data_IF_510709153159
#
_entry.id   IF_510709153159
#
_cell.length_a   1.000
_cell.length_b   1.000
_cell.length_c   1.000
_cell.angle_alpha   90.00
_cell.angle_beta   90.00
_cell.angle_gamma   90.00
#
_symmetry.space_group_name_H-M   'P 1'
#
loop_
_entity.id
_entity.type
_entity.pdbx_description
1 polymer ?
#
# COMPACT_ATOMS: atom_id res chain seq x y z
N UNK A 1 -32.91 2.45 26.58
CA UNK A 1 -32.41 1.17 26.49
C UNK A 1 -32.45 0.39 25.02
N UNK A 2 -34.13 0.48 24.47
CA UNK A 2 -33.98 0.31 23.13
C UNK A 2 -33.13 0.70 21.85
N UNK A 3 -32.37 2.32 22.13
CA UNK A 3 -31.80 2.33 20.86
C UNK A 3 -30.26 1.55 21.17
N UNK A 4 -29.35 2.04 22.14
CA UNK A 4 -28.10 1.17 22.39
C UNK A 4 -28.13 -0.08 21.89
N UNK A 5 -29.33 -0.92 22.02
CA UNK A 5 -29.21 -2.38 22.08
C UNK A 5 -29.18 -2.59 20.20
N UNK A 6 -29.87 -1.77 19.41
CA UNK A 6 -30.06 -1.60 17.74
C UNK A 6 -28.72 -1.00 17.47
N UNK A 7 -28.29 -0.15 18.37
CA UNK A 7 -26.46 0.12 17.84
C UNK A 7 -25.07 -0.91 17.92
N UNK A 8 -25.69 -1.70 18.96
CA UNK A 8 -24.92 -2.97 19.99
C UNK A 8 -25.08 -3.50 18.66
N UNK A 9 -26.41 -4.31 18.18
CA UNK A 9 -26.51 -5.17 17.39
C UNK A 9 -26.25 -5.06 16.08
N UNK A 10 -26.07 -3.93 15.30
CA UNK A 10 -25.39 -3.62 13.88
C UNK A 10 -24.23 -3.36 13.89
N UNK A 11 -23.44 -3.06 14.84
CA UNK A 11 -22.12 -3.50 15.14
C UNK A 11 -21.98 -4.82 15.56
N UNK A 12 -22.08 -5.63 16.31
CA UNK A 12 -21.76 -7.01 16.19
C UNK A 12 -22.07 -7.68 14.82
N UNK A 13 -23.40 -7.42 14.23
CA UNK A 13 -23.14 -7.93 12.61
C UNK A 13 -22.11 -7.47 11.51
N UNK A 14 -21.53 -6.32 11.86
CA UNK A 14 -20.84 -6.05 11.02
C UNK A 14 -19.16 -7.30 11.09
N UNK A 15 -19.37 -7.63 12.43
CA UNK A 15 -17.92 -8.72 12.87
C UNK A 15 -18.44 -9.51 12.64
N UNK A 16 -19.22 -10.40 11.47
CA UNK A 16 -19.52 -12.19 11.53
C UNK A 16 -19.49 -12.85 9.86
N UNK A 17 -18.78 -11.69 8.67
CA UNK A 17 -18.26 -12.16 7.74
C UNK A 17 -16.97 -12.18 7.67
N UNK A 18 -16.42 -13.69 7.98
CA UNK A 18 -15.24 -14.50 7.78
C UNK A 18 -15.35 -14.56 6.04
N UNK A 19 -14.67 -14.35 5.29
CA UNK A 19 -14.93 -14.69 3.59
C UNK A 19 -13.04 -14.56 3.66
N UNK A 20 -12.80 -15.39 3.15
CA UNK A 20 -11.25 -15.24 2.18
C UNK A 20 -10.83 -15.25 1.00
N UNK A 21 -10.28 -14.48 0.29
CA UNK A 21 -9.48 -14.84 -1.13
C UNK A 21 -7.83 -13.74 -0.70
N UNK A 22 -7.95 -13.84 -2.30
CA UNK A 22 -6.74 -13.36 -3.07
C UNK A 22 -6.80 -11.32 -2.81
N UNK A 23 -5.64 -10.69 -2.61
CA UNK A 23 -5.43 -9.27 -2.29
C UNK A 23 -5.45 -8.78 -3.56
N UNK A 24 -6.06 -7.26 -3.87
CA UNK A 24 -5.97 -6.71 -5.00
C UNK A 24 -4.93 -5.94 -5.57
N UNK A 25 -3.79 -5.89 -4.37
CA UNK A 25 -1.83 -5.89 -4.28
C UNK A 25 -1.44 -7.32 -3.99
N UNK A 26 -0.17 -7.18 -4.41
CA UNK A 26 0.54 -7.77 -4.26
C UNK A 26 1.13 -7.53 -2.73
N UNK A 27 1.20 -8.19 -1.66
CA UNK A 27 1.81 -7.44 -0.04
C UNK A 27 3.41 -7.63 -0.48
N UNK A 28 3.68 -5.96 -0.96
CA UNK A 28 4.77 -5.02 -0.52
C UNK A 28 4.86 -4.22 -0.30
N UNK A 29 4.75 -3.98 0.97
CA UNK A 29 4.67 -3.01 1.98
C UNK A 29 5.70 -2.25 1.42
N UNK A 30 6.40 -1.98 0.65
CA UNK A 30 7.73 -0.94 0.45
C UNK A 30 7.07 -0.20 -0.69
N UNK A 31 5.67 -0.15 -0.98
CA UNK A 31 4.99 0.76 -1.47
C UNK A 31 4.89 1.94 -0.95
N UNK A 32 4.26 1.61 0.62
CA UNK A 32 4.03 2.49 1.64
C UNK A 32 5.19 3.44 1.62
N UNK A 33 6.28 3.17 1.45
CA UNK A 33 7.22 3.94 1.82
C UNK A 33 7.70 5.15 0.29
N UNK A 34 7.12 4.46 -0.72
CA UNK A 34 7.34 5.12 -2.12
C UNK A 34 5.81 6.23 -1.95
N UNK A 35 4.80 5.21 -2.05
CA UNK A 35 3.16 6.25 -1.88
C UNK A 35 2.43 5.90 -1.21
N UNK A 36 2.25 6.06 -0.21
CA UNK A 36 1.58 6.10 1.16
C UNK A 36 -0.11 5.64 0.85
N UNK A 37 -0.26 6.15 -0.24
CA UNK A 37 -1.61 6.60 -0.79
C UNK A 37 -1.96 4.82 -1.21
N UNK A 38 -1.23 3.79 -2.04
CA UNK A 38 -1.16 2.43 -2.40
C UNK A 38 -1.81 1.54 -1.23
N UNK A 39 -1.57 1.91 0.50
CA UNK A 39 -2.34 1.02 1.07
C UNK A 39 -3.15 2.10 1.84
N UNK A 40 -3.56 3.30 1.81
CA UNK A 40 -4.05 3.83 2.55
C UNK A 40 -5.12 5.08 1.91
N UNK A 41 -6.04 4.95 1.20
CA UNK A 41 -6.79 5.78 0.28
C UNK A 41 -6.39 7.69 0.93
N UNK A 42 -6.31 7.38 2.55
CA UNK A 42 -7.03 9.11 2.98
C UNK A 42 -5.52 10.12 2.72
N UNK A 43 -4.42 9.39 1.94
CA UNK A 43 -3.07 10.00 2.09
C UNK A 43 -3.56 10.52 -0.06
N UNK A 44 -4.25 10.16 -0.70
CA UNK A 44 -4.76 10.59 -2.03
C UNK A 44 -4.60 12.01 -2.04
N UNK A 45 -3.68 12.63 -2.89
CA UNK A 45 -3.84 14.16 -2.86
C UNK A 45 -3.11 14.56 -2.00
N UNK A 46 -2.93 13.88 -1.19
CA UNK A 46 -1.76 14.72 0.15
C UNK A 46 -0.69 15.92 0.16
N UNK A 47 -0.05 15.58 -1.03
CA UNK A 47 0.95 16.50 -1.78
C UNK A 47 0.67 17.82 -2.63
N UNK A 48 0.96 19.20 -2.15
CA UNK A 48 0.58 20.01 -2.87
C UNK A 48 1.37 19.95 -4.83
N UNK A 49 1.94 18.67 -4.74
CA UNK A 49 2.63 18.68 -6.15
C UNK A 49 1.58 17.80 -6.60
N UNK A 50 1.65 17.75 -8.05
CA UNK A 50 0.75 16.57 -8.93
C UNK A 50 1.89 15.23 -8.93
N UNK A 51 1.67 14.08 -7.97
CA UNK A 51 3.02 13.40 -7.81
C UNK A 51 2.15 12.28 -8.97
N UNK A 52 3.24 11.82 -9.74
CA UNK A 52 3.25 10.40 -10.83
C UNK A 52 3.98 9.72 -10.26
N UNK A 53 4.02 8.40 -10.33
CA UNK A 53 5.08 6.99 -9.68
C UNK A 53 5.35 5.71 -10.31
N UNK A 54 6.30 5.11 -10.77
CA UNK A 54 6.58 4.32 -11.22
C UNK A 54 7.34 3.29 -10.35
N UNK A 55 6.87 2.07 -10.15
CA UNK A 55 7.68 1.00 -9.53
C UNK A 55 7.54 -0.17 -10.45
N UNK A 56 8.65 -0.76 -9.95
CA UNK A 56 8.89 -2.55 -10.49
C UNK A 56 9.80 -3.08 -9.64
N UNK A 57 9.18 -4.17 -9.50
CA UNK A 57 9.69 -5.32 -8.20
C UNK A 57 9.34 -6.91 -9.08
N UNK A 58 10.51 -7.30 -8.93
CA UNK A 58 10.95 -9.10 -9.20
C UNK A 58 11.44 -9.50 -7.53
N UNK A 59 10.59 -10.35 -6.69
CA UNK A 59 10.88 -11.24 -6.27
C UNK A 59 11.60 -12.46 -6.89
N UNK A 60 11.96 -13.44 -5.67
CA UNK A 60 12.47 -14.24 -5.79
C UNK A 60 13.47 -14.81 -7.07
N UNK A 61 14.37 -13.43 -7.02
CA UNK A 61 14.89 -13.47 -8.25
C UNK A 61 16.07 -14.70 -8.75
N UNK A 62 15.95 -15.71 -8.23
CA UNK A 62 16.68 -17.12 -9.31
C UNK A 62 16.09 -17.90 -9.16
N UNK A 63 14.70 -17.88 -9.21
CA UNK A 63 13.58 -18.83 -9.69
C UNK A 63 13.03 -18.51 -11.23
N UNK A 64 12.96 -19.63 -11.46
CA UNK A 64 12.05 -19.43 -13.04
C UNK A 64 10.36 -18.94 -12.55
N UNK A 65 9.96 -17.76 -13.61
CA UNK A 65 8.86 -17.34 -13.42
C UNK A 65 8.10 -16.54 -12.30
N UNK A 66 9.53 -15.99 -11.67
CA UNK A 66 9.43 -15.70 -10.54
C UNK A 66 8.83 -14.30 -10.49
N UNK A 67 8.17 -13.85 -9.18
CA UNK A 67 6.74 -12.50 -9.31
C UNK A 67 7.61 -11.42 -9.26
N UNK A 68 6.62 -10.66 -10.97
CA UNK A 68 7.10 -9.76 -11.24
C UNK A 68 5.97 -8.65 -11.19
N UNK A 69 5.99 -7.64 -10.70
CA UNK A 69 5.00 -6.66 -10.31
C UNK A 69 5.43 -5.19 -10.69
N UNK A 70 4.51 -4.58 -11.63
CA UNK A 70 4.34 -3.21 -11.87
C UNK A 70 3.57 -2.62 -11.59
N UNK A 71 3.53 -1.16 -11.44
CA UNK A 71 2.93 -0.50 -10.84
C UNK A 71 3.32 1.11 -11.31
N UNK A 72 2.02 1.42 -11.74
CA UNK A 72 2.12 2.92 -12.02
C UNK A 72 0.82 3.84 -11.39
N UNK A 73 0.99 4.94 -10.74
CA UNK A 73 0.20 5.88 -10.29
C UNK A 73 0.45 7.36 -10.10
N UNK A 74 -0.54 7.62 -10.12
CA UNK A 74 -0.82 9.08 -10.03
C UNK A 74 -1.81 9.62 -9.28
N UNK A 75 -1.69 10.89 -8.34
CA UNK A 75 -2.31 11.42 -7.20
C UNK A 75 -2.45 13.01 -7.70
N UNK A 76 -2.91 13.66 -7.06
CA UNK A 76 -2.89 15.26 -7.00
C UNK A 76 -4.28 15.69 -5.66
N UNK A 77 -4.08 17.16 -5.44
CA UNK A 77 -4.64 17.71 -4.78
C UNK A 77 -6.19 18.29 -5.79
N UNK A 78 -6.96 18.30 -6.21
CA UNK A 78 -7.49 19.22 -7.57
C UNK A 78 -8.87 19.99 -6.93
N UNK A 79 -9.16 20.19 -6.01
CA UNK A 79 -9.99 21.74 -5.65
C UNK A 79 -9.54 21.30 -4.01
N UNK A 80 -9.97 22.63 -3.33
CA UNK A 80 -9.70 22.64 -1.95
C UNK A 80 -10.23 22.04 -1.52
N UNK A 81 -9.08 21.25 -0.58
CA UNK A 81 -9.13 19.71 0.63
C UNK A 81 -9.44 18.38 -0.22
N UNK A 82 -9.69 18.70 -1.42
CA UNK A 82 -9.68 16.94 -1.83
C UNK A 82 -8.94 16.34 -2.81
N UNK A 83 -8.32 15.27 -2.78
CA UNK A 83 -7.67 14.88 -3.48
C UNK A 83 -8.04 13.89 -4.03
N UNK A 84 -7.59 13.37 -5.50
CA UNK A 84 -7.78 12.54 -6.71
C UNK A 84 -6.93 11.67 -6.54
N UNK A 85 -6.82 10.33 -7.03
CA UNK A 85 -5.90 9.13 -7.35
C UNK A 85 -6.38 8.16 -8.52
N UNK A 86 -5.02 7.43 -9.10
CA UNK A 86 -5.51 6.26 -9.58
C UNK A 86 -4.15 5.61 -9.46
N UNK A 87 -4.16 4.28 -9.60
CA UNK A 87 -3.02 3.74 -10.05
C UNK A 87 -3.16 2.45 -11.06
N UNK A 88 -2.64 1.85 -11.91
CA UNK A 88 -2.47 0.49 -12.39
C UNK A 88 -1.81 -0.20 -11.80
N UNK A 89 -2.21 -1.74 -11.97
CA UNK A 89 -1.02 -2.36 -11.47
C UNK A 89 -0.85 -4.15 -12.40
N UNK A 90 -0.35 -4.25 -12.89
CA UNK A 90 0.43 -5.56 -13.35
C UNK A 90 1.02 -6.64 -12.50
N UNK A 91 0.37 -7.50 -12.10
CA UNK A 91 1.42 -8.42 -11.14
C UNK A 91 1.13 -10.13 -12.12
N UNK A 92 2.61 -10.72 -12.68
CA UNK A 92 2.25 -12.22 -12.69
C UNK A 92 3.46 -12.70 -11.58
N UNK A 93 2.91 -13.48 -11.22
CA UNK A 93 3.52 -14.58 -10.28
C UNK A 93 3.05 -16.29 -11.06
N UNK A 94 3.35 -16.99 -11.30
CA UNK A 94 3.74 -18.61 -11.76
C UNK A 94 2.89 -18.37 -13.41
N UNK A 95 1.62 -18.97 -12.79
CA UNK A 95 0.64 -19.27 -13.32
C UNK A 95 -0.27 -18.00 -13.59
N UNK A 96 -0.26 -17.13 -12.63
CA UNK A 96 -1.08 -16.28 -12.37
C UNK A 96 -0.48 -14.92 -12.88
N UNK A 97 -2.14 -13.80 -13.78
CA UNK A 97 -1.59 -12.80 -13.90
C UNK A 97 -2.67 -11.98 -13.04
N UNK A 98 -2.28 -11.06 -12.55
CA UNK A 98 -3.40 -9.73 -12.31
C UNK A 98 -3.20 -8.40 -12.70
N UNK A 99 -4.02 -8.14 -13.41
CA UNK A 99 -4.19 -6.74 -13.52
C UNK A 99 -5.28 -5.87 -12.61
N UNK A 100 -5.06 -4.99 -11.90
CA UNK A 100 -5.71 -4.11 -10.89
C UNK A 100 -5.77 -2.81 -11.66
N UNK A 101 -6.87 -1.61 -11.35
CA UNK A 101 -6.86 -0.61 -11.76
C UNK A 101 -8.05 -0.01 -10.23
N UNK A 102 -7.52 1.34 -9.41
CA UNK A 102 -7.78 1.57 -8.93
C UNK A 102 -8.58 3.48 -9.03
N UNK A 103 -9.44 3.91 -8.30
CA UNK A 103 -10.17 5.17 -8.46
C UNK A 103 -9.74 5.61 -6.80
N UNK A 104 -9.17 6.60 -6.11
CA UNK A 104 -8.85 6.71 -5.20
C UNK A 104 -9.39 8.30 -4.81
N UNK A 105 -10.42 9.04 -4.12
CA UNK A 105 -10.55 9.71 -3.29
C UNK A 105 -10.39 10.66 -1.89
N UNK A 106 -9.80 11.75 -1.90
CA UNK A 106 -9.74 11.93 -0.37
C UNK A 106 -10.06 13.26 0.18
N UNK A 107 -10.30 13.32 1.17
CA UNK A 107 -10.89 14.58 1.96
C UNK A 107 -9.92 14.85 3.30
N UNK A 108 -9.28 16.58 2.74
CA UNK A 108 -8.26 16.48 3.83
C UNK A 108 -8.71 18.19 4.78
N UNK A 109 -8.90 17.60 5.86
CA UNK A 109 -9.16 19.07 6.85
C UNK A 109 -8.07 18.75 7.95
N UNK A 110 -7.59 20.49 7.49
CA UNK A 110 -6.69 21.29 8.17
C UNK A 110 -6.69 21.56 9.64
N UNK A 111 -6.09 21.34 10.62
CA UNK A 111 -6.02 22.37 12.21
C UNK A 111 -4.77 22.86 12.13
N UNK A 112 -5.17 23.60 13.31
CA UNK A 112 -4.00 24.19 14.36
C UNK A 112 -3.57 25.63 13.57
N UNK A 113 -2.78 26.29 14.44
CA UNK A 113 -2.41 27.77 13.75
C UNK A 113 -1.21 27.69 12.57
N UNK A 114 -1.51 28.15 11.46
CA UNK A 114 -0.47 28.06 10.61
C UNK A 114 1.18 29.21 10.83
N UNK A 115 0.78 30.42 11.69
CA UNK A 115 1.51 30.97 12.53
C UNK A 115 2.89 30.30 13.05
N UNK A 116 2.80 29.17 13.42
CA UNK A 116 3.99 28.43 14.07
C UNK A 116 4.79 27.14 13.45
N UNK A 117 4.53 27.15 11.94
CA UNK A 117 4.68 25.56 11.29
C UNK A 117 3.65 24.34 11.84
N UNK A 118 2.81 25.02 12.64
CA UNK A 118 2.29 23.90 13.71
C UNK A 118 1.20 23.48 12.84
N UNK A 119 1.02 23.02 11.71
CA UNK A 119 -0.27 22.80 10.60
C UNK A 119 -0.45 21.26 10.51
N UNK A 120 -1.50 21.14 11.35
CA UNK A 120 -1.75 19.33 11.15
C UNK A 120 -3.29 19.18 10.09
N UNK A 121 -3.51 17.74 9.94
CA UNK A 121 -4.29 17.48 8.80
C UNK A 121 -4.49 16.16 9.20
N UNK A 122 -6.26 16.03 9.50
CA UNK A 122 -7.13 15.04 9.59
C UNK A 122 -7.35 14.64 7.80
N UNK A 123 -7.46 13.43 7.36
CA UNK A 123 -7.98 12.83 6.23
C UNK A 123 -8.41 12.15 5.91
N UNK A 124 -9.14 12.02 4.81
CA UNK A 124 -10.27 10.17 5.02
C UNK A 124 -10.71 10.23 3.41
N UNK A 125 -10.25 8.90 3.80
CA UNK A 125 -10.54 8.73 1.55
C UNK A 125 -11.14 7.66 1.96
N UNK A 126 -12.04 7.31 -0.07
CA UNK A 126 -12.19 5.48 -0.10
C UNK A 126 -11.25 5.81 -1.29
N UNK A 127 -11.47 4.06 -1.87
CA UNK A 127 -10.96 4.27 -3.05
C UNK A 127 -11.82 2.81 -3.82
N UNK A 128 -12.34 2.36 -5.02
CA UNK A 128 -12.72 1.33 -5.35
C UNK A 128 -11.45 0.85 -6.72
N UNK A 129 -11.25 -0.14 -6.52
CA UNK A 129 -10.18 -1.23 -6.68
C UNK A 129 -10.99 -2.56 -7.76
N UNK A 130 -10.62 -2.69 -9.12
CA UNK A 130 -11.07 -3.50 -9.68
C UNK A 130 -9.90 -4.63 -10.29
N UNK A 131 -9.67 -5.64 -9.61
CA UNK A 131 -9.05 -6.67 -9.75
C UNK A 131 -9.39 -8.02 -10.39
N UNK A 132 -8.98 -8.20 -12.36
CA UNK A 132 -8.51 -8.96 -13.03
C UNK A 132 -7.72 -10.14 -12.98
N UNK A 133 -8.36 -11.19 -12.52
CA UNK A 133 -7.36 -12.28 -12.21
C UNK A 133 -7.75 -12.76 -13.46
N UNK A 134 -6.41 -13.81 -13.93
CA UNK A 134 -5.95 -14.68 -15.35
C UNK A 134 -5.16 -15.94 -14.71
N UNK A 135 -5.92 -16.99 -14.38
CA UNK A 135 -5.40 -18.34 -14.46
C UNK A 135 -4.87 -18.95 -15.67
N UNK A 136 -3.65 -19.32 -15.94
CA UNK A 136 -3.56 -20.34 -17.28
C UNK A 136 -2.78 -21.25 -16.41
N UNK A 137 -2.49 -22.42 -17.21
CA UNK A 137 -1.60 -23.67 -17.28
C UNK A 137 -2.59 -24.84 -17.07
N UNK A 138 -1.71 -26.22 -17.01
CA UNK A 138 -2.21 -27.50 -16.36
C UNK A 138 -2.04 -27.59 -15.41
N UNK A 139 -2.79 -28.03 -14.27
CA UNK A 139 -2.46 -29.05 -13.36
C UNK A 139 -2.31 -30.11 -13.27
N UNK A 140 -1.67 -30.49 -12.56
CA UNK A 140 -1.54 -32.10 -12.14
C UNK A 140 -2.59 -32.46 -11.65
N UNK A 141 -3.34 -32.11 -10.93
CA UNK A 141 -4.68 -32.48 -10.24
C UNK A 141 -6.05 -32.11 -11.55
N UNK A 142 -6.36 -32.72 -12.17
CA UNK A 142 -7.58 -32.89 -12.77
C UNK A 142 -8.87 -32.80 -12.42
N UNK A 143 -9.18 -32.46 -11.29
CA UNK A 143 -10.13 -32.29 -10.62
C UNK A 143 -10.21 -30.66 -10.13
N UNK A 144 -8.43 -30.01 -10.07
CA UNK A 144 -8.71 -28.84 -9.62
C UNK A 144 -9.27 -27.72 -10.66
N UNK A 145 -10.30 -27.13 -9.78
CA UNK A 145 -12.27 -26.13 -10.08
C UNK A 145 -11.18 -24.81 -10.53
N UNK A 146 -9.57 -24.83 -10.62
CA UNK A 146 -9.53 -23.63 -11.03
C UNK A 146 -8.81 -23.82 -12.19
N UNK A 147 -8.03 -24.95 -12.47
CA UNK A 147 -7.09 -25.35 -13.62
C UNK A 147 -7.76 -26.53 -14.45
N UNK A 148 -8.76 -27.00 -14.67
CA UNK A 148 -9.76 -27.70 -15.33
C UNK A 148 -9.27 -27.56 -16.35
N UNK A 149 -8.20 -27.20 -17.33
CA UNK A 149 -7.90 -27.38 -18.42
C UNK A 149 -8.38 -26.28 -19.78
N UNK A 150 -9.02 -25.22 -19.14
CA UNK A 150 -9.52 -23.79 -19.69
C UNK A 150 -8.72 -23.16 -18.82
N UNK A 151 -8.65 -21.62 -19.64
CA UNK A 151 -8.16 -20.44 -18.64
C UNK A 151 -9.71 -19.64 -17.80
N UNK A 152 -9.15 -19.50 -16.73
CA UNK A 152 -9.88 -18.79 -15.84
C UNK A 152 -9.64 -17.60 -15.66
N UNK A 153 -10.78 -17.01 -15.89
CA UNK A 153 -10.60 -15.11 -15.38
C UNK A 153 -11.92 -15.13 -14.60
N UNK A 154 -11.40 -14.38 -13.65
CA UNK A 154 -11.94 -13.72 -12.18
C UNK A 154 -11.76 -11.87 -12.41
N UNK A 155 -12.78 -11.40 -12.17
CA UNK A 155 -12.97 -9.93 -11.67
C UNK A 155 -13.92 -9.65 -10.39
N UNK A 156 -12.69 -9.26 -9.60
CA UNK A 156 -13.64 -8.69 -8.33
C UNK A 156 -13.58 -7.17 -8.04
N UNK A 157 -14.36 -6.42 -7.70
CA UNK A 157 -14.38 -5.26 -7.36
C UNK A 157 -14.14 -5.13 -6.00
N UNK A 158 -13.43 -4.44 -5.55
CA UNK A 158 -13.42 -3.68 -4.07
C UNK A 158 -13.52 -2.77 -4.02
N UNK A 159 -13.82 -2.21 -2.11
CA UNK A 159 -13.93 -0.99 -2.14
C UNK A 159 -13.16 -0.70 -0.70
N UNK A 160 -12.11 0.07 -0.61
CA UNK A 160 -10.94 0.36 0.13
C UNK A 160 -11.27 2.23 1.52
N UNK A 161 -11.20 1.93 2.18
CA UNK A 161 -11.03 2.81 3.36
C UNK A 161 -10.09 3.63 3.90
N UNK A 162 -9.63 4.56 4.36
CA UNK A 162 -8.59 5.01 4.62
C UNK A 162 -8.87 6.21 5.86
N UNK A 163 -8.23 6.68 7.21
CA UNK A 163 -8.04 7.62 7.39
C UNK A 163 -6.72 8.06 8.32
N UNK A 164 -6.24 8.87 8.15
CA UNK A 164 -5.17 9.59 8.86
C UNK A 164 -4.98 10.97 9.52
N UNK A 165 -3.54 11.00 10.03
CA UNK A 165 -3.74 12.21 10.57
C UNK A 165 -2.30 12.78 11.01
N UNK A 166 -1.65 13.78 10.18
CA UNK A 166 -0.23 14.61 10.62
C UNK A 166 -0.33 15.71 11.29
N UNK A 167 0.79 15.88 12.28
CA UNK A 167 0.64 17.26 13.52
C UNK A 167 2.27 17.18 13.60
N UNK A 168 2.99 18.14 12.98
CA UNK A 168 4.04 18.25 13.61
C UNK A 168 5.36 16.91 13.84
N UNK A 169 5.28 16.78 12.27
CA UNK A 169 6.25 15.66 11.61
C UNK A 169 5.63 13.93 12.28
N UNK A 170 4.44 14.08 13.00
CA UNK A 170 4.03 12.74 13.62
C UNK A 170 2.49 12.52 12.11
N UNK A 171 3.01 10.68 11.67
CA UNK A 171 1.77 10.70 10.73
C UNK A 171 1.23 9.28 11.80
N UNK A 172 0.11 9.56 11.80
CA UNK A 172 -0.78 8.07 12.19
C UNK A 172 -1.72 7.97 10.93
N UNK A 173 -1.61 6.84 10.17
CA UNK A 173 -2.46 6.39 9.38
C UNK A 173 -3.47 5.05 9.53
N UNK A 174 -4.36 4.40 9.26
CA UNK A 174 -5.68 3.69 9.22
C UNK A 174 -5.91 3.04 8.09
N UNK A 175 -6.56 1.96 7.90
CA UNK A 175 -6.93 2.00 6.64
C UNK A 175 -7.24 0.47 6.60
N UNK A 176 -8.43 0.34 6.11
CA UNK A 176 -9.22 -1.14 5.54
C UNK A 176 -9.44 -1.62 3.63
N UNK A 177 -8.74 -2.70 3.53
CA UNK A 177 -8.50 -2.86 2.04
C UNK A 177 -9.31 -4.26 1.75
N UNK A 178 -9.47 -4.05 0.60
CA UNK A 178 -9.86 -5.33 0.14
C UNK A 178 -11.23 -5.93 0.69
N UNK A 179 -12.13 -5.20 0.63
CA UNK A 179 -13.62 -5.35 0.82
C UNK A 179 -14.13 -5.47 -0.45
N UNK A 180 -14.41 -6.29 -0.79
CA UNK A 180 -15.11 -7.24 -2.05
C UNK A 180 -16.45 -6.15 -1.86
N UNK A 181 -16.80 -5.94 -3.07
CA UNK A 181 -18.76 -5.29 -3.41
C UNK A 181 -19.18 -6.66 -4.11
N UNK A 182 -18.61 -7.66 -4.79
CA UNK A 182 -19.42 -8.99 -4.92
C UNK A 182 -18.95 -10.43 -4.61
N UNK A 183 -19.80 -11.16 -4.26
CA UNK A 183 -19.56 -12.32 -3.80
C UNK A 183 -20.10 -13.91 -4.58
N UNK A 184 -20.45 -12.87 -6.27
CA UNK A 184 -21.20 -13.78 -7.29
C UNK A 184 -20.37 -14.93 -7.84
N UNK A 185 -19.36 -14.74 -7.49
CA UNK A 185 -18.31 -15.98 -8.21
C UNK A 185 -18.05 -17.01 -7.64
N UNK A 186 -18.11 -18.21 -7.90
CA UNK A 186 -17.94 -19.47 -6.80
C UNK A 186 -16.36 -19.81 -6.52
N UNK A 187 -15.21 -19.33 -7.58
CA UNK A 187 -14.30 -19.71 -7.29
C UNK A 187 -13.86 -18.60 -6.91
N UNK A 188 -14.17 -17.41 -6.12
CA UNK A 188 -13.91 -16.68 -5.17
C UNK A 188 -14.65 -16.38 -3.77
N UNK A 189 -15.60 -17.02 -3.69
CA UNK A 189 -16.55 -17.73 -3.00
C UNK A 189 -15.96 -19.01 -2.19
N UNK A 190 -15.72 -19.85 -2.91
CA UNK A 190 -15.25 -21.47 -2.34
C UNK A 190 -14.06 -21.50 -2.30
N UNK A 191 -13.07 -20.75 -3.44
CA UNK A 191 -11.83 -21.55 -3.34
C UNK A 191 -10.59 -20.48 -3.40
N UNK A 192 -10.75 -19.55 -3.78
CA UNK A 192 -10.21 -18.52 -3.14
C UNK A 192 -10.53 -16.87 -2.76
N UNK A 193 -11.08 -16.84 -1.78
CA UNK A 193 -11.32 -15.90 -0.74
C UNK A 193 -10.73 -14.92 -0.57
N UNK A 194 -11.23 -13.95 -0.47
CA UNK A 194 -10.52 -12.29 -0.39
C UNK A 194 -10.12 -11.93 1.01
N UNK A 195 -8.89 -11.97 1.32
CA UNK A 195 -8.85 -11.54 2.97
C UNK A 195 -9.31 -9.69 3.00
N UNK A 196 -9.95 -9.40 3.83
CA UNK A 196 -9.78 -8.08 4.32
C UNK A 196 -8.72 -7.57 4.96
N UNK A 197 -8.05 -6.74 4.64
CA UNK A 197 -6.42 -6.62 4.89
C UNK A 197 -7.11 -4.90 6.23
N UNK A 198 -6.17 -4.68 7.69
CA UNK A 198 -6.73 -3.56 7.96
C UNK A 198 -5.10 -3.32 8.40
N UNK A 199 -4.56 -2.03 8.41
CA UNK A 199 -3.65 -1.85 8.33
C UNK A 199 -3.18 -0.36 9.31
N UNK A 200 -2.22 -0.34 10.06
CA UNK A 200 -2.29 0.97 11.05
C UNK A 200 -0.64 1.57 10.39
N UNK A 201 -0.68 2.51 10.74
CA UNK A 201 1.04 2.63 9.84
C UNK A 201 1.11 4.42 11.37
N UNK A 202 2.53 4.08 12.04
CA UNK A 202 2.57 5.46 12.65
C UNK A 202 4.14 5.41 12.50
N UNK A 203 4.27 7.14 12.03
CA UNK A 203 5.32 7.50 11.21
C UNK A 203 6.30 9.21 12.15
N UNK A 204 6.98 8.98 12.22
CA UNK A 204 7.97 10.27 12.65
C UNK A 204 8.43 10.99 11.63
N UNK A 205 8.66 12.38 10.80
CA UNK A 205 9.35 13.09 10.45
C UNK A 205 9.91 14.20 11.34
N UNK A 206 11.81 13.97 11.40
CA UNK A 206 12.69 14.48 12.62
C UNK A 206 13.90 15.26 11.60
N UNK A 207 13.55 16.45 12.19
CA UNK A 207 14.47 17.46 11.29
C UNK A 207 15.71 17.37 12.57
N UNK A 208 16.53 16.74 12.18
CA UNK A 208 18.07 16.77 13.06
C UNK A 208 18.81 17.82 13.24
N UNK A 209 19.25 18.23 11.78
CA UNK A 209 19.52 20.09 11.23
C UNK A 209 18.62 20.43 9.73
N UNK A 210 18.96 21.37 9.36
CA UNK A 210 18.64 22.04 8.33
C UNK A 210 18.76 20.78 6.88
N UNK A 211 19.68 20.49 6.96
CA UNK A 211 20.39 19.07 6.05
C UNK A 211 19.90 18.07 6.50
N UNK A 212 19.89 17.24 7.88
CA UNK A 212 19.70 15.95 8.13
C UNK A 212 18.12 15.65 8.83
N UNK A 213 17.64 14.82 7.94
CA UNK A 213 16.38 14.55 8.76
C UNK A 213 16.28 12.63 8.89
N UNK A 214 15.35 12.57 9.45
CA UNK A 214 15.46 11.24 10.03
C UNK A 214 13.78 10.77 9.74
N UNK A 215 13.35 9.77 9.52
CA UNK A 215 12.25 9.11 9.14
C UNK A 215 12.45 7.61 9.71
N UNK A 216 11.81 7.65 11.34
CA UNK A 216 11.33 6.27 11.26
C UNK A 216 9.71 5.95 11.20
N UNK A 217 9.39 4.68 10.86
CA UNK A 217 7.95 4.25 10.36
C UNK A 217 8.05 2.50 10.88
N UNK A 218 6.73 2.44 11.48
CA UNK A 218 6.14 1.40 11.28
C UNK A 218 4.95 1.48 11.23
N UNK A 219 4.55 -0.03 10.18
CA UNK A 219 3.41 -0.42 9.82
C UNK A 219 3.12 -1.70 9.87
N UNK A 220 1.81 -1.97 10.39
CA UNK A 220 1.23 -3.23 11.20
C UNK A 220 0.05 -3.70 9.66
N UNK A 221 0.39 -4.77 9.22
CA UNK A 221 -0.90 -5.27 8.55
C UNK A 221 -1.80 -6.28 9.29
N UNK A 222 -2.67 -6.65 9.22
CA UNK A 222 -3.60 -7.95 9.76
C UNK A 222 -5.00 -8.30 8.81
N UNK A 223 -5.60 -9.38 8.73
CA UNK A 223 -6.30 -9.91 8.20
C UNK A 223 -7.10 -10.57 9.50
N UNK A 224 -6.72 -10.03 10.64
CA UNK A 224 -6.95 -10.89 12.00
C UNK A 224 -7.57 -12.41 12.20
N UNK A 225 -6.90 -13.20 11.26
CA UNK A 225 -7.31 -14.59 11.19
C UNK A 225 -5.90 -15.02 11.12
N UNK A 226 -4.62 -15.39 9.95
CA UNK A 226 -3.66 -16.31 10.33
C UNK A 226 -2.55 -15.55 9.91
N UNK A 227 -2.92 -14.55 9.16
CA UNK A 227 -1.77 -13.14 8.43
C UNK A 227 -1.73 -11.74 9.18
N UNK A 228 -0.81 -12.00 10.15
CA UNK A 228 -0.34 -10.34 10.31
C UNK A 228 0.79 -10.40 10.05
N UNK A 229 1.75 -8.90 10.07
CA UNK A 229 2.62 -8.91 9.57
C UNK A 229 2.87 -7.29 10.44
N UNK A 230 4.41 -7.21 10.75
CA UNK A 230 4.86 -6.05 11.44
C UNK A 230 6.57 -5.33 9.93
N UNK A 231 6.36 -4.32 9.87
CA UNK A 231 7.10 -3.68 9.04
C UNK A 231 7.82 -2.24 10.00
N UNK A 232 9.17 -2.62 10.38
CA UNK A 232 9.87 -1.71 10.75
C UNK A 232 11.06 -0.63 9.63
N UNK A 233 11.01 0.71 10.03
CA UNK A 233 11.21 1.29 8.66
C UNK A 233 12.00 2.56 9.29
N UNK A 234 13.17 2.86 8.49
CA UNK A 234 13.89 3.66 9.07
C UNK A 234 14.59 4.52 7.90
N UNK A 235 14.19 5.88 7.55
CA UNK A 235 15.07 6.49 6.31
C UNK A 235 15.87 7.79 6.86
N UNK A 236 16.82 7.60 6.88
CA UNK A 236 17.85 9.27 6.73
C UNK A 236 18.21 9.43 5.12
N UNK A 237 17.60 11.04 5.23
CA UNK A 237 17.76 12.24 4.10
C UNK A 237 18.51 12.97 4.68
N UNK A 238 19.57 13.12 3.39
CA UNK A 238 20.49 14.17 3.59
C UNK A 238 20.14 15.71 2.20
N UNK A 239 19.81 16.62 2.64
CA UNK A 239 18.96 17.70 1.63
C UNK A 239 20.65 18.47 1.28
N UNK A 240 20.19 19.00 -0.42
CA UNK A 240 21.50 19.69 -0.63
C UNK A 240 20.72 21.02 -1.45
N UNK A 241 20.41 21.85 -1.24
CA UNK A 241 19.50 22.86 -1.93
C UNK A 241 18.46 21.86 -2.03
N UNK A 242 17.99 22.25 -3.63
CA UNK A 242 16.72 21.53 -3.95
C UNK A 242 16.61 19.62 -4.06
N UNK A 243 17.90 19.42 -4.19
CA UNK A 243 18.20 17.50 -4.33
C UNK A 243 18.18 16.85 -2.96
N UNK A 244 18.01 15.93 -2.14
CA UNK A 244 18.51 15.34 -1.50
C UNK A 244 18.70 13.34 -1.92
N UNK A 245 19.26 12.81 -1.16
CA UNK A 245 19.89 11.83 -1.09
C UNK A 245 19.07 11.05 0.03
N UNK A 246 18.78 10.12 -0.07
CA UNK A 246 18.29 9.11 1.04
C UNK A 246 18.96 7.54 1.26
N UNK A 247 19.05 6.97 2.34
CA UNK A 247 19.38 5.68 2.89
C UNK A 247 18.42 5.02 3.48
N UNK A 248 17.61 4.22 3.95
CA UNK A 248 17.10 3.43 4.48
C UNK A 248 17.43 1.68 4.52
N UNK A 249 16.43 1.52 5.51
CA UNK A 249 15.87 -0.20 5.72
C UNK A 249 14.87 -0.48 6.55
N UNK A 250 14.26 -1.69 5.76
CA UNK A 250 13.28 -2.39 6.05
C UNK A 250 13.74 -3.11 6.74
N UNK A 251 12.77 -3.52 8.01
CA UNK A 251 12.59 -5.00 8.63
C UNK A 251 11.55 -5.28 8.83
N UNK A 252 11.14 -6.92 8.42
CA UNK A 252 9.85 -7.45 8.50
C UNK A 252 9.94 -8.32 8.63
N UNK A 253 8.68 -8.94 9.54
CA UNK A 253 8.21 -9.74 10.67
C UNK A 253 7.40 -10.09 10.50
N UNK A 254 6.50 -11.51 10.29
CA UNK A 254 5.47 -12.19 10.26
C UNK A 254 4.93 -13.05 11.05
N UNK A 255 3.92 -12.90 12.06
CA UNK A 255 3.28 -13.57 13.27
C UNK A 255 1.74 -14.27 11.92
N UNK A 256 2.48 -15.64 12.27
CA UNK A 256 1.30 -16.93 12.09
C UNK A 256 1.23 -17.84 12.65
N UNK A 257 0.23 -18.46 12.97
CA UNK A 257 -0.28 -19.23 14.07
C UNK A 257 0.11 -19.18 15.62
N UNK A 258 0.38 -17.67 15.56
CA UNK A 258 1.05 -17.73 16.82
C UNK A 258 3.05 -17.63 17.01
N UNK A 259 3.27 -17.82 16.20
CA UNK A 259 4.86 -17.98 16.06
C UNK A 259 5.37 -16.48 15.35
N UNK A 260 6.55 -16.12 15.19
CA UNK A 260 6.74 -14.80 14.99
C UNK A 260 8.12 -15.60 13.96
N UNK A 261 8.14 -15.03 12.85
CA UNK A 261 9.24 -15.18 11.72
C UNK A 261 9.56 -13.85 11.44
N UNK A 262 10.94 -13.90 11.31
CA UNK A 262 12.06 -13.17 10.73
C UNK A 262 11.45 -12.92 9.16
N UNK A 263 11.14 -12.26 8.38
CA UNK A 263 10.91 -12.65 6.79
C UNK A 263 12.25 -11.87 5.86
N UNK A 264 12.81 -10.87 6.34
CA UNK A 264 13.54 -10.33 5.87
C UNK A 264 14.11 -8.86 6.08
N UNK A 265 14.91 -8.78 5.52
CA UNK A 265 15.68 -6.82 5.91
C UNK A 265 16.03 -6.63 4.50
N UNK A 266 15.62 -5.34 4.12
CA UNK A 266 15.34 -4.35 2.77
C UNK A 266 16.05 -3.23 3.07
N UNK A 267 17.55 -3.18 2.49
CA UNK A 267 18.35 -1.82 2.75
C UNK A 267 17.82 -1.01 1.02
N UNK A 268 17.63 -0.08 1.52
CA UNK A 268 17.24 0.94 0.57
C UNK A 268 18.27 2.12 0.23
N UNK A 269 18.05 2.76 -1.02
CA UNK A 269 18.94 4.17 -1.29
C UNK A 269 17.82 4.60 -2.30
N UNK A 270 18.22 6.30 -2.49
CA UNK A 270 17.66 7.03 -3.70
C UNK A 270 17.88 8.43 -3.18
N UNK A 271 17.20 9.28 -4.27
CA UNK A 271 17.49 10.32 -4.07
C UNK A 271 16.29 11.77 -4.79
N UNK A 272 15.97 12.59 -4.31
CA UNK A 272 15.21 13.60 -4.93
C UNK A 272 15.95 14.87 -6.04
N UNK A 273 16.21 15.08 -6.91
CA UNK A 273 16.72 15.62 -7.97
C UNK A 273 15.54 16.46 -8.73
N UNK A 274 15.38 17.92 -8.48
CA UNK A 274 14.59 18.24 -8.21
C UNK A 274 13.27 17.99 -8.13
N UNK A 275 12.38 17.77 -9.39
CA UNK A 275 11.06 17.39 -9.21
C UNK A 275 11.29 15.51 -9.53
N UNK A 276 12.36 15.04 -9.92
CA UNK A 276 12.69 13.52 -10.03
C UNK A 276 12.93 12.94 -8.64
N UNK A 277 12.38 11.91 -8.54
CA UNK A 277 12.58 10.66 -7.51
C UNK A 277 12.83 9.44 -7.74
N UNK A 278 14.26 8.87 -7.39
CA UNK A 278 14.21 7.76 -7.99
C UNK A 278 14.69 7.10 -6.42
N UNK A 279 14.46 5.51 -6.22
CA UNK A 279 14.59 4.85 -5.31
C UNK A 279 14.60 3.21 -6.08
N UNK A 280 15.70 2.83 -4.92
CA UNK A 280 16.10 1.07 -4.96
C UNK A 280 16.21 0.75 -3.81
N UNK A 281 15.63 -0.21 -3.46
CA UNK A 281 15.56 -1.61 -2.44
C UNK A 281 15.85 -3.04 -2.97
N UNK A 282 16.48 -3.27 -2.49
CA UNK A 282 17.05 -5.02 -2.14
C UNK A 282 16.51 -5.67 -1.09
N UNK A 283 15.66 -6.38 -1.49
CA UNK A 283 15.21 -7.38 -0.36
C UNK A 283 15.72 -8.84 -0.36
N UNK A 284 16.23 -9.04 1.22
CA UNK A 284 17.20 -9.93 1.57
C UNK A 284 16.28 -11.21 2.45
N UNK A 285 15.57 -11.80 2.00
CA UNK A 285 15.00 -13.43 3.36
C UNK A 285 15.82 -13.43 4.23
N UNK A 286 15.23 -13.32 5.32
CA UNK A 286 16.13 -14.42 6.70
C UNK A 286 15.18 -15.53 7.40
N UNK A 287 15.93 -15.90 8.39
CA UNK A 287 15.62 -17.24 8.59
C UNK A 287 15.82 -18.60 7.48
N UNK A 288 14.44 -19.28 7.28
CA UNK A 288 14.05 -20.20 6.58
C UNK A 288 13.91 -19.96 5.27
N UNK A 289 13.36 -18.70 4.80
CA UNK A 289 13.31 -17.64 3.55
C UNK A 289 14.71 -17.73 2.98
N UNK A 290 15.48 -17.85 3.75
CA UNK A 290 16.83 -17.45 3.16
C UNK A 290 17.38 -18.61 2.15
N UNK A 291 17.19 -19.61 2.38
CA UNK A 291 17.46 -21.01 1.88
C UNK A 291 16.41 -21.26 0.49
N UNK A 292 15.34 -20.69 1.01
CA UNK A 292 14.36 -21.09 -0.44
C UNK A 292 14.58 -19.57 -1.53
N UNK A 293 15.32 -18.63 -1.19
CA UNK A 293 16.12 -17.86 -2.35
C UNK A 293 15.36 -16.35 -2.26
N UNK A 294 14.45 -15.99 -1.58
CA UNK A 294 13.56 -15.03 -1.01
C UNK A 294 14.52 -13.68 -0.86
N UNK A 295 14.93 -13.79 -2.18
CA UNK A 295 15.52 -11.92 -2.51
C UNK A 295 14.52 -11.78 -3.54
N UNK A 296 15.11 -10.23 -3.95
CA UNK A 296 14.22 -9.71 -4.58
C UNK A 296 15.23 -8.32 -5.21
N UNK A 297 14.36 -7.46 -6.02
CA UNK A 297 14.20 -5.77 -5.85
C UNK A 297 13.31 -5.08 -6.46
N UNK A 298 13.19 -3.50 -5.71
CA UNK A 298 12.43 -2.72 -6.35
C UNK A 298 12.47 -1.89 -6.52
N UNK A 299 12.54 -1.39 -8.22
CA UNK A 299 12.94 -0.02 -8.41
C UNK A 299 11.50 0.93 -8.67
N UNK A 300 12.39 2.10 -8.50
CA UNK A 300 11.03 3.27 -7.81
C UNK A 300 11.42 4.77 -9.12
N UNK A 301 10.39 4.96 -9.59
CA UNK A 301 10.72 6.33 -10.38
C UNK A 301 9.56 7.13 -10.36
N UNK A 302 9.91 8.30 -10.22
CA UNK A 302 8.67 9.31 -9.36
C UNK A 302 8.92 11.16 -10.12
N UNK A 303 7.95 11.22 -10.40
CA UNK A 303 7.93 13.06 -10.82
C UNK A 303 6.95 14.12 -9.87
N UNK A 304 7.46 15.06 -9.56
CA UNK A 304 6.89 15.87 -8.80
C UNK A 304 6.11 17.01 -9.80
N UNK A 305 4.91 16.94 -9.94
CA UNK A 305 4.85 18.31 -11.18
C UNK A 305 3.79 19.18 -10.42
N UNK A 306 3.86 20.30 -11.05
CA UNK A 306 3.31 21.88 -10.18
C UNK A 306 2.09 21.63 -10.41
N UNK A 307 1.53 22.02 -8.91
CA UNK A 307 -0.03 21.45 -9.62
C UNK A 307 -0.88 22.71 -9.78
N UNK A 308 -1.09 22.22 -11.38
CA UNK A 308 -2.39 23.37 -12.01
C UNK A 308 -4.12 23.27 -11.59
N UNK A 309 -4.06 22.46 -11.04
CA UNK A 309 -5.63 22.33 -10.53
C UNK A 309 -5.73 23.33 -9.30
N UNK A 310 -4.69 23.42 -8.46
CA UNK A 310 -4.88 24.75 -7.25
C UNK A 310 -4.89 26.52 -7.83
N UNK A 311 -6.30 26.93 -7.45
CA UNK A 311 -5.74 28.33 -8.34
C UNK A 311 -4.43 29.11 -7.54
N UNK A 312 -4.10 29.92 -8.63
CA UNK A 312 -2.98 30.82 -8.31
C UNK A 312 -3.95 31.80 -7.27
N UNK A 313 -2.94 31.69 -5.84
CA UNK A 313 -3.42 32.73 -4.62
C UNK A 313 -2.80 33.99 -5.63
N UNK A 314 -3.75 34.70 -6.36
CA UNK A 314 -3.13 36.51 -6.66
C UNK A 314 -2.82 37.12 -5.01
N UNK A 315 -1.62 37.35 -4.62
CA UNK A 315 -1.06 38.12 -3.87
C UNK A 315 -1.92 39.14 -3.80
#
# INVERSE_FOLDING_TARGET
>A
MKKQNILLTIAFSLFSLSAFAQSSLPFNEQYFLMDKFLVNPSFTGASDDIVLKMSHRRQWDNMPDAPVTTLASAHANIVDRVGLGMYFMNDHNGNTKTNSFNLSAAYHIPFGAVKNNQQGQFSFGTSLSFAGMHFSGMTENPNDPIYNGAETRVYIPYINFGASATYDGWMLGLSVLDVPLSYNDPIVNQYEPSPKFYYGMLGKTIDISSQFQLEPMVAYRSNFDEDSRLDANLRAKVKFQENAVWFGANYRMDFFNGENQSLSVSPMIGADIGRMNVGFSYNMGLGDMKNEGNNGFTAVLGFNVENFFKPSIEE
#
